data_IF_004967459976
#
_entry.id   IF_004967459976
#
_cell.length_a   1.000
_cell.length_b   1.000
_cell.length_c   1.000
_cell.angle_alpha   90.00
_cell.angle_beta   90.00
_cell.angle_gamma   90.00
#
_symmetry.space_group_name_H-M   'P 1'
#
loop_
_entity.id
_entity.type
_entity.pdbx_description
1 polymer ?
#
# COMPACT_ATOMS: atom_id res chain seq x y z
N UNK A 1 7.98 -9.99 -7.03
CA UNK A 1 7.83 -10.65 -5.61
C UNK A 1 9.09 -9.84 -4.95
N UNK A 2 8.86 -10.17 -3.56
CA UNK A 2 9.78 -9.15 -2.78
C UNK A 2 10.14 -10.15 -1.22
N UNK A 3 11.72 -10.28 -1.08
CA UNK A 3 12.01 -11.55 -0.27
C UNK A 3 12.99 -10.72 0.60
N UNK A 4 13.81 -11.16 1.69
CA UNK A 4 14.81 -10.71 2.46
C UNK A 4 15.80 -10.49 1.47
N UNK A 5 16.56 -9.54 1.09
CA UNK A 5 17.45 -9.15 0.61
C UNK A 5 17.22 -9.24 -1.42
N UNK A 6 15.96 -9.83 -1.65
CA UNK A 6 16.13 -9.58 -3.31
C UNK A 6 14.61 -9.14 -3.73
N UNK A 7 14.59 -8.30 -4.79
CA UNK A 7 13.21 -8.02 -5.72
C UNK A 7 13.04 -8.57 -7.00
N UNK A 8 12.42 -9.43 -7.22
CA UNK A 8 12.03 -10.30 -8.66
C UNK A 8 10.68 -9.25 -9.29
N UNK A 9 11.59 -8.72 -10.23
CA UNK A 9 9.90 -8.32 -11.61
C UNK A 9 10.42 -9.10 -12.36
N UNK A 10 8.91 -10.16 -12.67
CA UNK A 10 8.49 -11.16 -13.71
C UNK A 10 7.47 -10.27 -14.36
N UNK A 11 7.02 -11.37 -15.64
CA UNK A 11 6.05 -11.21 -16.25
C UNK A 11 6.07 -10.15 -17.74
N UNK A 12 5.06 -10.09 -18.76
CA UNK A 12 5.22 -9.87 -19.74
C UNK A 12 5.18 -8.14 -20.33
N UNK A 13 5.86 -7.57 -21.43
CA UNK A 13 6.04 -6.20 -21.65
C UNK A 13 6.21 -5.99 -22.96
N UNK A 14 5.64 -5.50 -23.66
CA UNK A 14 5.56 -5.28 -25.04
C UNK A 14 5.64 -3.55 -25.27
N UNK A 15 6.87 -3.32 -25.56
CA UNK A 15 6.78 -1.70 -25.62
C UNK A 15 8.37 -1.25 -26.57
N UNK A 16 8.43 -0.36 -26.88
CA UNK A 16 9.65 0.22 -27.71
C UNK A 16 10.20 1.12 -27.33
N UNK A 17 10.22 1.29 -26.21
CA UNK A 17 10.70 2.14 -24.75
C UNK A 17 11.75 1.42 -24.32
N UNK A 18 13.14 1.86 -23.58
CA UNK A 18 13.76 0.90 -23.19
C UNK A 18 13.82 1.89 -21.15
N UNK A 19 13.86 0.55 -20.89
CA UNK A 19 13.30 0.94 -19.21
C UNK A 19 14.87 0.16 -18.69
N UNK A 20 15.16 1.19 -17.42
CA UNK A 20 16.52 0.64 -16.95
C UNK A 20 15.38 0.26 -15.57
N UNK A 21 14.99 -1.16 -14.97
CA UNK A 21 14.59 -2.17 -14.03
C UNK A 21 15.05 -1.96 -13.12
N UNK A 22 16.19 -2.18 -12.82
CA UNK A 22 17.03 -1.82 -11.75
C UNK A 22 16.82 -0.63 -10.98
N UNK A 23 17.31 0.37 -11.97
CA UNK A 23 17.24 1.94 -10.77
C UNK A 23 16.00 2.22 -10.57
N UNK A 24 14.42 1.98 -11.74
CA UNK A 24 12.92 2.36 -10.84
C UNK A 24 13.26 1.28 -9.92
N UNK A 25 13.45 -0.19 -9.32
CA UNK A 25 12.87 -1.11 -8.11
C UNK A 25 14.08 -0.11 -7.26
N UNK A 26 14.79 0.28 -7.11
CA UNK A 26 15.69 0.78 -6.12
C UNK A 26 15.00 2.03 -5.80
N UNK A 27 14.67 3.16 -6.37
CA UNK A 27 14.16 4.37 -6.38
C UNK A 27 12.84 4.57 -5.69
N UNK A 28 12.05 3.11 -6.43
CA UNK A 28 10.69 2.82 -5.49
C UNK A 28 11.05 2.36 -4.22
N UNK A 29 11.56 1.53 -3.86
CA UNK A 29 12.05 0.70 -2.48
C UNK A 29 12.73 2.11 -1.42
N UNK A 30 13.52 2.95 -2.06
CA UNK A 30 14.04 4.27 -1.22
C UNK A 30 13.00 5.23 -0.81
N UNK A 31 11.93 5.03 -2.00
CA UNK A 31 10.80 5.90 -1.34
C UNK A 31 9.95 5.83 -0.67
N UNK A 32 9.28 4.21 -0.61
CA UNK A 32 8.99 3.42 0.49
C UNK A 32 9.46 3.81 2.04
N UNK A 33 10.79 4.08 2.02
CA UNK A 33 11.63 4.14 3.07
C UNK A 33 12.70 3.00 3.92
N UNK A 34 12.78 1.80 2.82
CA UNK A 34 13.64 0.44 3.14
C UNK A 34 15.28 1.29 2.32
N UNK A 35 15.70 2.37 3.15
CA UNK A 35 16.97 2.88 2.29
C UNK A 35 18.27 2.20 3.74
N UNK A 36 18.70 1.80 4.44
CA UNK A 36 19.16 1.09 5.30
C UNK A 36 19.30 -0.35 5.86
N UNK A 37 20.12 -0.83 5.88
CA UNK A 37 19.77 -2.53 6.27
C UNK A 37 19.11 -2.48 7.85
N UNK A 38 19.60 -1.71 8.55
CA UNK A 38 19.07 -1.63 9.83
C UNK A 38 17.45 -2.16 9.95
N UNK A 39 16.43 -1.57 8.52
CA UNK A 39 15.24 -1.60 8.22
C UNK A 39 14.78 -3.35 8.11
N UNK A 40 15.60 -4.07 7.55
CA UNK A 40 15.65 -5.30 7.38
C UNK A 40 15.60 -5.62 6.25
N UNK A 41 15.67 -4.14 5.13
CA UNK A 41 15.35 -4.68 3.83
C UNK A 41 16.06 -2.82 3.19
N UNK A 42 17.00 -2.95 1.99
CA UNK A 42 17.50 -1.67 1.84
C UNK A 42 17.52 -1.67 0.25
N UNK A 43 17.27 -0.76 -0.46
CA UNK A 43 17.40 -0.55 -1.69
C UNK A 43 18.35 -0.25 -2.41
N UNK A 44 19.86 0.07 -1.51
CA UNK A 44 21.04 0.40 -1.82
C UNK A 44 21.60 -1.31 -1.92
N UNK A 45 21.17 -2.41 -1.11
CA UNK A 45 21.86 -3.31 -1.53
C UNK A 45 21.08 -4.79 -1.76
N UNK A 46 20.01 -4.54 -1.73
CA UNK A 46 19.09 -5.97 -1.84
C UNK A 46 19.65 -6.12 -3.80
N UNK A 47 19.49 -7.39 -4.08
CA UNK A 47 19.25 -8.26 -5.56
C UNK A 47 18.15 -7.49 -6.29
N UNK A 48 17.80 -7.06 -7.77
CA UNK A 48 17.41 -7.16 -8.18
C UNK A 48 17.41 -8.18 -9.19
N UNK A 49 16.10 -9.12 -9.24
CA UNK A 49 16.41 -10.22 -10.48
C UNK A 49 15.26 -9.50 -11.59
N UNK A 50 15.33 -9.36 -12.53
CA UNK A 50 15.01 -8.99 -13.98
C UNK A 50 14.38 -10.50 -14.90
N UNK A 51 12.88 -11.18 -14.32
CA UNK A 51 12.42 -11.98 -15.32
C UNK A 51 11.37 -11.60 -16.03
N UNK A 52 11.53 -9.90 -16.79
CA UNK A 52 10.49 -9.58 -17.74
C UNK A 52 10.62 -10.19 -19.19
N UNK A 53 9.46 -11.11 -19.40
CA UNK A 53 10.02 -11.91 -21.04
C UNK A 53 8.87 -10.94 -22.85
N UNK A 54 8.84 -10.88 -23.48
CA UNK A 54 7.82 -10.59 -24.00
C UNK A 54 6.76 -10.86 -24.44
N UNK A 55 5.89 -10.30 -24.80
CA UNK A 55 3.58 -10.51 -24.75
C UNK A 55 3.72 -12.02 -25.70
N UNK A 56 3.05 -12.89 -25.54
CA UNK A 56 2.52 -13.76 -27.12
C UNK A 56 1.91 -13.02 -27.69
N UNK A 57 2.06 -13.29 -29.15
CA UNK A 57 1.72 -12.77 -30.34
C UNK A 57 0.00 -13.56 -30.27
N UNK A 58 0.16 -14.46 -29.73
CA UNK A 58 -1.36 -15.16 -29.92
C UNK A 58 -2.37 -14.13 -28.91
N UNK A 59 -1.92 -13.76 -28.11
CA UNK A 59 -2.80 -12.77 -26.77
C UNK A 59 -3.17 -11.10 -27.71
N UNK A 60 -2.03 -11.05 -28.33
CA UNK A 60 -1.91 -9.36 -28.78
C UNK A 60 -2.96 -9.44 -30.04
N UNK A 61 -2.66 -10.65 -30.80
CA UNK A 61 -3.94 -10.78 -31.67
C UNK A 61 -5.34 -10.57 -31.24
N UNK A 62 -5.31 -10.91 -29.95
CA UNK A 62 -7.26 -10.86 -30.00
C UNK A 62 -7.40 -9.57 -29.28
N UNK A 63 -6.30 -8.82 -28.86
CA UNK A 63 -6.32 -7.91 -27.91
C UNK A 63 -6.31 -6.61 -28.93
N UNK A 64 -5.68 -6.35 -29.46
CA UNK A 64 -5.14 -5.44 -30.39
C UNK A 64 -5.90 -4.65 -31.67
N UNK A 65 -6.61 -3.32 -31.65
CA UNK A 65 -7.29 -3.17 -32.66
C UNK A 65 -6.19 -3.27 -33.82
N UNK A 66 -7.31 -3.57 -35.11
CA UNK A 66 -6.60 -3.56 -36.56
C UNK A 66 -7.96 -3.10 -37.52
N UNK A 67 -7.50 -2.76 -38.94
CA UNK A 67 -8.47 -2.21 -39.51
C UNK A 67 -10.21 -3.12 -39.45
N UNK A 68 -10.13 -4.04 -39.10
CA UNK A 68 -11.35 -5.34 -39.64
C UNK A 68 -11.20 -5.60 -38.07
N UNK A 69 -11.02 -5.39 -37.00
CA UNK A 69 -11.31 -5.74 -35.82
C UNK A 69 -11.09 -4.79 -34.08
N UNK A 70 -11.91 -4.44 -33.96
CA UNK A 70 -12.01 -3.88 -32.59
C UNK A 70 -11.67 -4.23 -31.32
N UNK A 71 -10.75 -2.97 -30.51
CA UNK A 71 -9.85 -3.64 -29.23
C UNK A 71 -10.71 -4.38 -28.10
N UNK A 72 -10.55 -5.46 -28.26
CA UNK A 72 -10.90 -6.50 -27.11
C UNK A 72 -10.53 -6.84 -26.41
N UNK A 73 -11.02 -7.73 -25.16
CA UNK A 73 -10.95 -7.39 -23.85
C UNK A 73 -9.71 -8.62 -23.46
N UNK A 74 -8.58 -8.02 -22.92
CA UNK A 74 -7.00 -8.71 -22.43
C UNK A 74 -7.09 -10.05 -21.96
N UNK A 75 -7.93 -10.05 -21.16
CA UNK A 75 -8.97 -11.84 -20.29
C UNK A 75 -10.44 -12.15 -20.02
N UNK A 76 -10.42 -13.00 -19.55
CA UNK A 76 -11.76 -12.90 -19.46
C UNK A 76 -11.96 -12.75 -17.68
N UNK A 77 -12.48 -11.83 -17.66
CA UNK A 77 -12.98 -11.84 -15.97
C UNK A 77 -14.78 -10.83 -15.79
N UNK A 78 -14.79 -11.10 -14.07
CA UNK A 78 -15.75 -10.41 -13.55
C UNK A 78 -15.61 -8.96 -12.86
N UNK A 79 -16.42 -8.27 -12.71
CA UNK A 79 -15.34 -6.99 -12.04
C UNK A 79 -16.87 -6.63 -11.26
N UNK A 80 -16.62 -6.00 -10.03
CA UNK A 80 -17.75 -5.52 -9.12
C UNK A 80 -17.29 -4.14 -8.68
N UNK A 81 -18.08 -2.97 -9.02
CA UNK A 81 -18.18 -1.70 -8.40
C UNK A 81 -18.43 -1.39 -7.14
N UNK A 82 -18.09 -0.91 -5.74
CA UNK A 82 -19.07 -0.58 -4.88
C UNK A 82 -18.81 0.69 -4.46
N UNK A 83 -19.79 1.71 -3.90
CA UNK A 83 -20.27 2.50 -3.40
C UNK A 83 -21.21 2.80 -1.80
N UNK A 84 -20.54 3.51 -1.15
CA UNK A 84 -21.58 3.42 -0.04
C UNK A 84 -21.63 4.71 0.97
N UNK A 85 -22.59 5.81 0.66
CA UNK A 85 -22.48 6.68 1.55
C UNK A 85 -22.04 7.20 3.35
N UNK A 86 -21.47 5.95 3.97
CA UNK A 86 -21.39 6.22 5.06
C UNK A 86 -20.39 7.26 5.04
N UNK A 87 -19.54 7.48 4.24
CA UNK A 87 -17.96 8.61 3.89
C UNK A 87 -18.29 9.70 2.96
N UNK A 88 -17.91 10.56 3.03
CA UNK A 88 -17.84 11.96 2.21
C UNK A 88 -16.91 11.38 0.58
N UNK A 89 -16.47 10.42 0.76
CA UNK A 89 -15.89 10.42 -0.53
C UNK A 89 -16.36 8.76 -0.62
N UNK A 90 -17.64 8.11 -0.75
CA UNK A 90 -18.38 7.25 -1.31
C UNK A 90 -17.72 5.63 -0.98
N UNK A 91 -17.01 5.59 0.11
CA UNK A 91 -16.19 4.25 0.31
C UNK A 91 -16.82 3.88 1.92
N UNK A 92 -17.23 2.36 2.15
CA UNK A 92 -17.35 2.39 3.58
C UNK A 92 -16.52 2.28 4.65
N UNK A 93 -17.11 2.96 5.58
CA UNK A 93 -16.15 3.56 6.87
C UNK A 93 -14.49 2.80 6.99
N UNK A 94 -14.82 1.23 7.76
CA UNK A 94 -13.85 0.51 8.08
C UNK A 94 -12.78 0.66 7.03
N UNK A 95 -12.89 0.19 5.70
CA UNK A 95 -11.67 0.45 5.18
C UNK A 95 -11.33 1.73 5.02
N UNK A 96 -12.12 3.01 4.87
CA UNK A 96 -11.52 4.08 4.77
C UNK A 96 -11.22 4.92 5.59
N UNK A 97 -11.13 4.62 7.22
CA UNK A 97 -10.17 4.35 8.49
C UNK A 97 -9.03 3.93 8.22
N UNK A 98 -8.96 2.77 7.81
CA UNK A 98 -8.13 1.64 8.43
C UNK A 98 -6.95 2.06 7.26
N UNK A 99 -7.37 2.40 5.89
CA UNK A 99 -6.22 3.24 5.06
C UNK A 99 -6.32 4.47 5.43
N UNK A 100 -6.78 5.27 6.05
CA UNK A 100 -6.08 6.77 6.67
C UNK A 100 -5.20 6.30 7.57
N UNK A 101 -4.89 5.53 8.58
CA UNK A 101 -4.31 5.17 9.69
C UNK A 101 -3.05 4.65 9.03
N UNK A 102 -2.96 3.80 8.38
CA UNK A 102 -1.14 3.63 7.95
C UNK A 102 -0.85 4.91 6.62
N UNK A 103 -1.63 5.82 6.29
CA UNK A 103 -1.37 6.78 5.17
C UNK A 103 -0.83 7.74 6.57
N UNK A 104 -1.25 8.14 7.57
CA UNK A 104 -1.10 9.05 9.06
C UNK A 104 0.25 8.54 8.97
N UNK A 105 -0.08 7.00 9.39
CA UNK A 105 1.71 7.07 9.62
C UNK A 105 2.73 7.44 9.17
N UNK A 106 2.79 6.72 7.64
CA UNK A 106 3.77 7.09 6.53
C UNK A 106 4.12 8.33 6.55
N UNK A 107 2.67 9.19 6.54
CA UNK A 107 3.27 11.04 6.53
C UNK A 107 4.35 11.30 7.78
N UNK A 108 3.74 10.79 8.95
CA UNK A 108 4.72 11.24 10.23
C UNK A 108 6.59 10.82 10.06
N UNK A 109 5.59 9.54 9.73
CA UNK A 109 7.94 8.87 9.35
C UNK A 109 8.33 9.65 8.23
N UNK A 110 7.61 9.84 7.09
CA UNK A 110 8.31 10.70 6.30
C UNK A 110 9.01 12.29 6.07
N UNK A 111 7.78 12.65 6.77
CA UNK A 111 8.42 13.77 7.32
C UNK A 111 9.11 14.05 8.27
N UNK A 112 9.29 13.16 9.25
CA UNK A 112 10.31 13.27 10.34
C UNK A 112 9.54 13.71 11.73
N UNK A 113 8.52 14.01 11.83
CA UNK A 113 7.65 14.36 12.96
C UNK A 113 7.91 12.89 14.25
N UNK A 114 7.79 11.79 13.94
CA UNK A 114 8.13 10.34 14.67
C UNK A 114 9.29 9.61 13.58
N UNK A 115 10.24 9.83 13.84
CA UNK A 115 11.64 9.45 13.73
C UNK A 115 12.01 8.17 13.87
N UNK A 116 11.65 7.82 14.72
CA UNK A 116 11.83 6.36 15.19
C UNK A 116 10.86 5.10 14.36
N UNK A 117 10.16 5.81 13.87
CA UNK A 117 9.03 4.70 13.29
C UNK A 117 9.83 4.54 11.60
N UNK A 118 9.59 2.45 11.62
CA UNK A 118 10.30 2.29 10.48
C UNK A 118 9.21 1.71 9.31
N UNK A 119 9.04 1.44 8.07
CA UNK A 119 8.22 1.69 6.69
C UNK A 119 7.44 0.61 7.22
N UNK A 120 7.67 -0.76 8.21
CA UNK A 120 6.09 -1.44 8.08
C UNK A 120 4.94 -1.20 8.79
N UNK A 121 3.87 -1.25 8.56
CA UNK A 121 2.99 -0.63 9.57
C UNK A 121 1.60 -1.67 9.37
N UNK A 122 0.12 -1.75 10.16
CA UNK A 122 -0.64 -2.33 9.68
C UNK A 122 -1.54 -1.82 10.54
N UNK A 123 -2.48 -1.73 10.09
CA UNK A 123 -3.78 -1.38 10.70
C UNK A 123 -5.25 -1.78 10.62
N UNK A 124 -6.17 -2.30 11.55
CA UNK A 124 -7.06 -2.99 11.59
C UNK A 124 -8.20 -2.07 12.38
N UNK A 125 -9.90 -2.21 11.99
CA UNK A 125 -10.32 -1.09 12.85
C UNK A 125 -12.10 -2.35 12.70
N UNK A 126 -12.12 -2.27 13.98
CA UNK A 126 -14.08 -3.25 14.05
C UNK A 126 -14.60 -1.91 14.07
N UNK A 127 -15.77 -2.01 13.97
CA UNK A 127 -17.10 -0.94 13.61
C UNK A 127 -18.04 -1.45 14.40
N UNK A 128 -18.86 -0.84 15.15
CA UNK A 128 -20.32 -1.37 15.42
C UNK A 128 -21.28 -0.87 14.37
N UNK A 129 -22.13 -1.70 13.97
CA UNK A 129 -22.83 -1.07 12.75
C UNK A 129 -24.61 -1.48 13.19
N UNK A 130 -25.46 -0.35 13.45
CA UNK A 130 -26.76 -0.61 13.74
C UNK A 130 -27.59 0.16 12.45
N UNK A 131 -28.97 -0.84 12.00
CA UNK A 131 -29.78 -0.43 10.74
C UNK A 131 -29.11 -0.39 9.72
N UNK A 132 -27.29 -0.85 9.25
CA UNK A 132 -26.75 -0.92 8.33
C UNK A 132 -25.59 0.26 8.32
N UNK A 133 -25.77 1.00 9.19
CA UNK A 133 -25.02 2.40 9.87
C UNK A 133 -24.11 2.46 10.56
N UNK A 134 -22.88 2.97 10.19
CA UNK A 134 -21.66 2.69 11.25
C UNK A 134 -22.00 4.10 12.63
N UNK A 135 -21.92 3.12 13.98
CA UNK A 135 -22.43 4.17 14.81
C UNK A 135 -21.28 4.12 16.05
N UNK A 136 -20.57 3.49 15.99
CA UNK A 136 -19.19 3.54 16.96
C UNK A 136 -18.00 2.46 16.71
N UNK A 137 -16.83 2.59 17.34
CA UNK A 137 -15.47 2.23 16.62
C UNK A 137 -15.24 1.19 18.35
N UNK A 138 -15.52 -0.33 18.24
CA UNK A 138 -15.14 -1.40 19.19
C UNK A 138 -13.64 -1.09 19.27
N UNK A 139 -13.38 -1.80 17.99
CA UNK A 139 -11.50 -1.86 18.39
C UNK A 139 -10.84 -1.50 17.57
N UNK A 140 -9.63 -0.64 17.58
CA UNK A 140 -8.31 -0.10 16.96
C UNK A 140 -7.05 -1.58 17.46
N UNK A 141 -6.30 -1.44 16.25
CA UNK A 141 -5.53 -2.36 16.30
C UNK A 141 -3.99 -1.44 15.11
N UNK A 142 -2.99 -1.17 15.96
CA UNK A 142 -2.11 -0.55 14.88
C UNK A 142 -0.60 -0.98 15.29
N UNK A 143 -0.61 -2.09 14.52
CA UNK A 143 0.88 -2.66 14.44
C UNK A 143 1.86 -1.59 13.67
N UNK A 144 3.12 -1.68 14.19
CA UNK A 144 4.15 -0.97 13.26
C UNK A 144 5.58 -1.18 13.69
N UNK A 145 6.35 -1.07 12.62
CA UNK A 145 8.02 -1.78 13.04
C UNK A 145 8.55 -0.24 13.57
N UNK A 146 9.21 -0.15 14.51
CA UNK A 146 10.04 0.41 15.16
C UNK A 146 11.59 0.49 15.35
N UNK A 147 12.03 1.39 15.84
CA UNK A 147 13.77 1.62 16.45
C UNK A 147 13.50 1.42 17.56
N UNK A 148 14.82 0.56 18.44
CA UNK A 148 14.70 0.42 19.61
C UNK A 148 14.71 0.82 20.47
N UNK A 149 15.13 2.50 20.12
CA UNK A 149 15.75 3.54 21.06
C UNK A 149 14.02 4.10 21.40
N UNK A 150 12.61 3.30 21.08
CA UNK A 150 11.63 4.10 21.92
C UNK A 150 10.94 3.14 22.46
N UNK A 151 10.68 3.77 23.81
CA UNK A 151 9.94 2.70 24.80
C UNK A 151 8.52 2.45 24.45
N UNK A 152 8.04 1.54 24.75
CA UNK A 152 6.62 1.02 24.73
C UNK A 152 5.47 1.71 25.05
N UNK A 153 5.94 2.23 25.78
CA UNK A 153 4.95 3.27 26.57
C UNK A 153 4.71 4.87 25.66
N UNK A 154 5.99 5.08 24.90
CA UNK A 154 6.00 6.79 24.78
C UNK A 154 5.36 5.74 23.26
N UNK A 155 5.60 5.16 22.05
CA UNK A 155 5.23 4.14 21.36
C UNK A 155 3.56 4.61 20.91
N UNK A 156 3.34 3.99 22.24
CA UNK A 156 1.54 3.95 22.43
C UNK A 156 1.44 5.27 22.78
N UNK A 157 1.71 6.47 23.73
CA UNK A 157 0.96 7.55 23.68
C UNK A 157 1.48 7.89 22.17
N UNK A 158 2.39 8.13 21.46
CA UNK A 158 2.55 8.78 20.10
C UNK A 158 2.03 8.35 19.20
N UNK A 159 1.40 6.69 18.87
CA UNK A 159 0.57 6.43 18.40
C UNK A 159 -0.92 6.84 18.33
N UNK A 160 -1.59 6.88 19.69
CA UNK A 160 -2.47 7.39 19.97
C UNK A 160 -2.74 8.98 19.58
N UNK A 161 -2.00 9.70 19.82
CA UNK A 161 -1.95 11.21 19.79
C UNK A 161 -1.95 11.46 18.77
N UNK A 162 -1.10 11.16 18.05
CA UNK A 162 -0.44 11.42 16.59
C UNK A 162 -0.86 10.80 15.41
N UNK A 163 -1.43 9.58 15.62
CA UNK A 163 -2.16 9.10 14.29
C UNK A 163 -3.96 8.53 14.68
N UNK A 164 -3.88 7.66 15.70
CA UNK A 164 -5.47 7.21 15.90
C UNK A 164 -6.42 8.43 16.08
N UNK A 165 -6.19 9.03 16.62
CA UNK A 165 -6.83 10.57 17.17
C UNK A 165 -7.31 11.68 16.14
N UNK A 166 -6.05 11.89 15.94
CA UNK A 166 -6.41 12.42 14.68
C UNK A 166 -6.91 12.22 13.11
N UNK A 167 -7.38 10.84 13.24
CA UNK A 167 -7.61 10.28 12.00
C UNK A 167 -9.60 10.09 11.90
N UNK A 168 -9.46 9.18 13.40
CA UNK A 168 -10.69 8.63 13.69
C UNK A 168 -11.63 9.96 14.50
N UNK A 169 -13.43 9.90 13.87
CA UNK A 169 -14.04 11.07 14.07
C UNK A 169 -14.38 10.99 15.91
N UNK A 170 -14.14 12.26 16.64
CA UNK A 170 -14.59 11.93 18.04
C UNK A 170 -16.15 11.74 18.10
N UNK A 171 -16.24 10.75 19.11
CA UNK A 171 -17.46 11.02 19.40
C UNK A 171 -18.02 9.19 18.88
N UNK A 172 -17.51 8.34 18.27
CA UNK A 172 -17.69 7.09 17.70
C UNK A 172 -16.91 6.15 19.06
N UNK A 173 -17.81 6.56 20.45
CA UNK A 173 -17.63 5.17 21.28
C UNK A 173 -18.66 4.09 21.35
#
# INVERSE_FOLDING_TARGET
MVKTGMVIVAGEITTEGSVDVENIVREVVNDIGYNHSDSGFDSNTCAVLNAIGSQSPDIAMGVDETDDHEQGAGDQGLMFGYASNETDVLMPAPITYSHLLVKRHSQLRKNGSLTWLEPDAKSQITMRYEDGKPVGIDTVVLSTQHRDEVSLKDLREAVMEEIIKPVLPAGMD
#
